data_IF_093917619151
#
_entry.id   IF_093917619151
#
_cell.length_a   1.000
_cell.length_b   1.000
_cell.length_c   1.000
_cell.angle_alpha   90.00
_cell.angle_beta   90.00
_cell.angle_gamma   90.00
#
_symmetry.space_group_name_H-M   'P 1'
#
loop_
_entity.id
_entity.type
_entity.pdbx_description
1 polymer ?
#
# COMPACT_ATOMS: atom_id res chain seq x y z
N UNK A 1 18.75 30.96 13.72
CA UNK A 1 18.55 32.11 13.53
C UNK A 1 19.73 32.31 12.28
N UNK A 2 18.16 31.97 11.14
CA UNK A 2 18.96 31.45 10.21
C UNK A 2 19.11 33.28 9.43
N UNK A 3 20.94 33.35 9.06
CA UNK A 3 21.03 34.58 7.96
C UNK A 3 20.66 34.75 6.71
N UNK A 4 19.07 35.82 6.75
CA UNK A 4 18.81 36.46 5.32
C UNK A 4 20.21 37.59 4.64
N UNK A 5 20.25 37.14 3.57
CA UNK A 5 21.35 38.29 2.83
C UNK A 5 19.40 38.56 1.63
N UNK A 6 19.28 39.96 2.05
CA UNK A 6 18.33 40.65 1.05
C UNK A 6 18.76 41.14 -0.01
N UNK A 7 18.21 40.72 -1.50
CA UNK A 7 19.36 41.40 -2.39
C UNK A 7 17.81 41.38 -3.06
N UNK A 8 17.00 42.72 -3.54
CA UNK A 8 15.98 43.35 -4.27
C UNK A 8 16.46 42.98 -5.62
N UNK A 9 16.07 42.42 -6.55
CA UNK A 9 14.93 42.27 -7.52
C UNK A 9 14.34 40.85 -8.00
N UNK A 10 14.66 39.43 -7.24
CA UNK A 10 13.68 38.38 -7.69
C UNK A 10 13.27 37.97 -6.15
N UNK A 11 11.92 38.04 -5.79
CA UNK A 11 11.86 37.08 -4.76
C UNK A 11 11.42 35.65 -4.93
N UNK A 12 12.19 35.12 -5.47
CA UNK A 12 12.10 33.82 -5.12
C UNK A 12 13.25 32.72 -4.30
N UNK A 13 11.23 32.47 -3.23
CA UNK A 13 11.55 32.14 -2.61
C UNK A 13 11.87 30.07 -2.33
N UNK A 14 13.11 29.96 -2.53
CA UNK A 14 13.94 28.86 -2.74
C UNK A 14 14.18 27.77 -1.35
N UNK A 15 13.04 27.33 -1.41
CA UNK A 15 13.38 26.45 0.13
C UNK A 15 13.44 25.13 -0.39
N UNK A 16 14.64 24.51 0.43
CA UNK A 16 14.93 22.79 0.33
C UNK A 16 13.91 22.22 0.58
N UNK A 17 13.77 20.87 0.23
CA UNK A 17 13.03 19.95 0.49
C UNK A 17 13.97 18.58 1.55
N UNK A 18 13.14 18.83 2.49
CA UNK A 18 13.67 17.82 3.83
C UNK A 18 12.88 16.54 4.19
N UNK A 19 13.18 15.88 4.42
CA UNK A 19 12.20 14.53 4.81
C UNK A 19 11.21 13.78 3.97
N UNK A 20 9.64 13.74 4.82
CA UNK A 20 8.76 13.16 3.61
C UNK A 20 9.00 13.46 2.02
N UNK A 21 8.59 15.02 2.00
CA UNK A 21 8.58 15.45 0.64
C UNK A 21 9.41 15.18 -0.47
N UNK A 22 10.94 15.36 0.05
CA UNK A 22 12.06 14.47 -0.54
C UNK A 22 11.94 13.18 -1.17
N UNK A 23 11.45 12.32 -0.08
CA UNK A 23 11.17 11.22 -0.63
C UNK A 23 10.34 10.78 -1.30
N UNK A 24 9.23 11.61 -1.47
CA UNK A 24 7.91 11.21 -2.21
C UNK A 24 8.42 11.72 -3.83
N UNK A 25 8.97 12.99 -3.93
CA UNK A 25 10.12 13.54 -5.60
C UNK A 25 10.47 12.55 -5.95
N UNK A 26 11.60 11.71 -5.11
CA UNK A 26 12.49 10.58 -5.52
C UNK A 26 11.61 9.29 -6.25
N UNK A 27 10.56 8.71 -5.36
CA UNK A 27 9.83 7.75 -5.82
C UNK A 27 9.05 8.08 -6.90
N UNK A 28 8.31 9.49 -7.30
CA UNK A 28 7.60 9.89 -7.93
C UNK A 28 8.48 9.82 -10.00
N UNK A 29 10.15 10.21 -9.43
CA UNK A 29 10.69 10.37 -10.37
C UNK A 29 10.69 9.02 -11.02
N UNK A 30 11.19 7.89 -9.85
CA UNK A 30 11.72 6.97 -10.34
C UNK A 30 9.81 5.99 -10.87
N UNK A 31 8.31 6.49 -10.97
CA UNK A 31 7.54 5.94 -11.29
C UNK A 31 7.28 6.37 -12.91
N UNK A 32 8.21 7.79 -13.32
CA UNK A 32 7.95 8.05 -14.61
C UNK A 32 8.67 6.78 -15.66
N UNK A 33 9.27 6.53 -15.43
CA UNK A 33 9.49 5.36 -16.34
C UNK A 33 8.83 4.01 -16.54
N UNK A 34 7.75 3.93 -15.78
CA UNK A 34 7.04 2.93 -15.69
C UNK A 34 5.48 3.09 -16.71
N UNK A 35 5.44 2.04 -17.95
CA UNK A 35 4.66 2.68 -18.53
C UNK A 35 3.01 2.32 -18.36
N UNK A 36 2.41 3.29 -18.05
CA UNK A 36 1.34 3.24 -16.88
C UNK A 36 -0.23 2.86 -17.67
N UNK A 37 -0.53 1.83 -17.46
CA UNK A 37 -1.67 1.14 -17.87
C UNK A 37 -3.25 1.54 -17.22
N UNK A 38 -4.41 2.35 -17.53
CA UNK A 38 -5.47 2.44 -16.86
C UNK A 38 -6.38 2.01 -17.16
N UNK A 39 -6.76 1.57 -15.88
CA UNK A 39 -8.57 0.82 -16.43
C UNK A 39 -9.26 1.07 -15.75
N UNK A 40 -10.39 1.41 -15.49
CA UNK A 40 -11.46 2.02 -14.72
C UNK A 40 -12.59 1.09 -14.84
N UNK A 41 -13.37 0.92 -13.86
CA UNK A 41 -14.42 0.09 -13.91
C UNK A 41 -15.19 0.59 -12.63
N UNK A 42 -17.25 0.37 -12.65
CA UNK A 42 -17.81 0.89 -11.89
C UNK A 42 -18.18 -0.39 -11.44
N UNK A 43 -18.69 -0.39 -9.70
CA UNK A 43 -19.28 -1.44 -9.00
C UNK A 43 -20.18 -1.15 -7.95
N UNK A 44 -21.35 -2.13 -8.15
CA UNK A 44 -22.38 -1.91 -6.96
C UNK A 44 -22.09 -2.42 -5.83
N UNK A 45 -22.01 -1.37 -5.31
CA UNK A 45 -21.27 -1.89 -3.79
C UNK A 45 -22.90 -1.99 -2.38
N UNK A 46 -24.08 -1.98 -2.73
CA UNK A 46 -25.01 -2.12 -1.84
C UNK A 46 -25.04 -3.31 -1.24
N UNK A 47 -24.98 -4.32 -1.51
CA UNK A 47 -24.75 -5.48 -0.77
C UNK A 47 -23.46 -5.22 0.39
N UNK A 48 -22.07 -4.91 -0.32
CA UNK A 48 -21.19 -4.38 0.77
C UNK A 48 -21.51 -3.41 2.10
N UNK A 49 -22.41 -2.07 1.47
CA UNK A 49 -23.05 -1.52 2.53
C UNK A 49 -24.13 -1.97 3.54
N UNK A 50 -24.53 -2.23 2.94
CA UNK A 50 -25.55 -3.65 4.21
C UNK A 50 -25.12 -4.38 5.21
N UNK A 51 -23.98 -5.15 4.59
CA UNK A 51 -23.03 -5.72 5.23
C UNK A 51 -22.28 -5.11 6.26
N UNK A 52 -21.44 -4.08 5.78
CA UNK A 52 -20.91 -2.84 7.05
C UNK A 52 -21.97 -2.68 7.98
N UNK A 53 -23.44 -2.04 7.69
CA UNK A 53 -24.12 -2.27 8.67
C UNK A 53 -24.56 -3.05 9.55
N UNK A 54 -24.60 -4.00 9.08
CA UNK A 54 -24.60 -5.53 9.82
C UNK A 54 -23.58 -5.50 11.06
N UNK A 55 -22.08 -5.51 10.46
CA UNK A 55 -21.03 -5.43 11.53
C UNK A 55 -20.93 -4.27 12.75
N UNK A 56 -21.64 -3.41 12.06
CA UNK A 56 -21.68 -2.10 13.27
C UNK A 56 -22.74 -2.88 14.18
N UNK A 57 -24.14 -3.01 13.95
CA UNK A 57 -25.21 -2.78 14.68
C UNK A 57 -24.75 -4.55 15.69
N UNK A 58 -23.89 -5.47 14.89
CA UNK A 58 -23.78 -7.13 16.29
C UNK A 58 -22.32 -6.63 16.97
N UNK A 59 -21.58 -5.48 16.76
CA UNK A 59 -20.18 -5.34 17.52
C UNK A 59 -20.38 -5.58 18.81
N UNK A 60 -19.31 -6.58 19.11
CA UNK A 60 -19.08 -6.70 20.59
C UNK A 60 -18.12 -5.80 21.05
N UNK A 61 -16.79 -5.26 20.47
CA UNK A 61 -16.09 -4.58 20.36
C UNK A 61 -15.97 -3.19 20.23
N UNK A 62 -16.16 -2.26 21.24
CA UNK A 62 -16.31 -1.12 20.59
C UNK A 62 -14.96 -0.02 20.58
N UNK A 63 -13.90 -0.60 20.31
CA UNK A 63 -12.57 -0.45 19.60
C UNK A 63 -12.58 0.11 18.49
N UNK A 64 -13.11 -1.13 18.03
CA UNK A 64 -13.44 -1.15 16.11
C UNK A 64 -14.26 -0.28 15.00
N UNK A 65 -12.81 0.77 14.53
CA UNK A 65 -13.59 1.50 13.39
C UNK A 65 -14.28 0.23 12.47
N UNK A 66 -15.64 0.01 12.25
CA UNK A 66 -15.92 -0.98 10.84
C UNK A 66 -15.77 0.40 9.36
N UNK A 67 -14.35 -0.25 8.82
CA UNK A 67 -14.65 0.99 7.36
C UNK A 67 -14.55 0.22 6.24
N UNK A 68 -15.00 0.72 5.16
CA UNK A 68 -14.50 -0.52 3.78
C UNK A 68 -13.38 -1.06 3.66
N UNK A 69 -12.41 -0.09 4.21
CA UNK A 69 -10.75 -0.45 3.51
C UNK A 69 -10.40 -2.21 4.36
N UNK A 70 -10.52 -2.83 4.93
CA UNK A 70 -10.51 -3.99 5.48
C UNK A 70 -11.16 -4.86 4.79
N UNK A 71 -12.07 -4.56 4.12
CA UNK A 71 -13.49 -5.64 3.12
C UNK A 71 -12.26 -5.57 1.88
N UNK A 72 -12.26 -4.49 1.59
CA UNK A 72 -11.08 -4.42 -0.06
C UNK A 72 -9.73 -5.47 -0.03
N UNK A 73 -9.13 -4.87 1.33
CA UNK A 73 -7.98 -5.25 1.38
C UNK A 73 -7.96 -6.53 1.57
N UNK A 74 -9.15 -7.32 1.86
CA UNK A 74 -9.12 -9.04 2.38
C UNK A 74 -9.27 -9.58 0.38
N UNK A 75 -10.58 -9.03 -0.05
CA UNK A 75 -11.03 -9.05 -1.39
C UNK A 75 -9.43 -9.20 -2.34
N UNK A 76 -9.19 -8.07 -2.15
CA UNK A 76 -7.59 -8.13 -2.92
C UNK A 76 -6.62 -9.02 -2.79
N UNK A 77 -6.63 -9.69 -1.60
CA UNK A 77 -6.12 -10.64 -1.21
C UNK A 77 -6.14 -12.07 -2.02
N UNK A 78 -7.34 -12.26 -1.81
CA UNK A 78 -8.15 -13.33 -2.38
C UNK A 78 -7.92 -12.68 -4.22
N UNK A 79 -7.90 -11.61 -4.45
CA UNK A 79 -7.68 -12.13 -5.94
C UNK A 79 -5.92 -12.42 -6.14
N UNK A 80 -5.78 -11.58 -5.36
CA UNK A 80 -4.02 -11.77 -6.13
C UNK A 80 -3.83 -13.56 -5.76
N UNK A 81 -4.40 -14.28 -4.52
CA UNK A 81 -4.15 -15.70 -4.96
C UNK A 81 -4.09 -16.18 -6.14
N UNK A 82 -5.32 -15.83 -6.91
CA UNK A 82 -6.08 -16.63 -7.97
C UNK A 82 -5.22 -15.88 -9.28
N UNK A 83 -4.40 -14.68 -9.30
CA UNK A 83 -3.96 -14.05 -10.14
C UNK A 83 -2.21 -13.82 -9.45
N UNK A 84 -1.05 -14.60 -9.20
CA UNK A 84 -0.12 -14.21 -8.70
C UNK A 84 0.83 -13.47 -9.59
N UNK A 85 0.25 -13.74 -10.85
CA UNK A 85 1.25 -11.91 -11.67
C UNK A 85 1.36 -10.91 -11.47
N UNK A 86 -0.21 -10.87 -11.05
CA UNK A 86 -0.02 -9.09 -10.16
C UNK A 86 0.99 -8.57 -9.00
N UNK A 87 1.33 -10.09 -8.36
CA UNK A 87 2.37 -9.90 -6.82
C UNK A 87 3.76 -9.65 -7.67
N UNK A 88 4.21 -9.87 -8.60
CA UNK A 88 5.67 -9.80 -9.41
C UNK A 88 6.22 -8.14 -9.11
N UNK A 89 7.39 -8.19 -9.33
CA UNK A 89 8.60 -7.08 -8.89
C UNK A 89 9.15 -7.52 -10.76
N UNK A 90 9.39 -6.57 -11.55
CA UNK A 90 10.03 -6.54 -12.20
C UNK A 90 11.54 -5.77 -11.77
N UNK A 91 12.67 -6.40 -12.23
CA UNK A 91 14.31 -5.94 -11.96
C UNK A 91 15.00 -5.60 -13.43
N UNK A 92 15.08 -4.08 -12.96
CA UNK A 92 15.28 -3.56 -14.54
C UNK A 92 17.29 -4.01 -14.57
N UNK A 93 17.91 -4.54 -14.25
CA UNK A 93 19.57 -4.90 -14.26
C UNK A 93 19.60 -5.89 -14.62
N UNK A 94 18.60 -7.19 -14.76
CA UNK A 94 18.56 -8.29 -14.90
C UNK A 94 17.55 -8.80 -16.28
N UNK A 95 16.82 -8.12 -16.78
CA UNK A 95 15.24 -7.87 -17.00
C UNK A 95 14.67 -9.19 -16.54
N UNK A 96 14.60 -9.27 -15.52
CA UNK A 96 14.00 -10.76 -15.24
C UNK A 96 12.71 -10.03 -14.46
N UNK A 97 11.43 -10.93 -14.44
CA UNK A 97 10.15 -10.57 -13.39
C UNK A 97 10.57 -11.65 -12.21
N UNK A 98 10.63 -11.05 -10.95
CA UNK A 98 10.87 -12.16 -9.86
C UNK A 98 9.22 -12.03 -9.21
N UNK A 99 8.63 -13.33 -9.29
CA UNK A 99 7.24 -13.85 -8.59
C UNK A 99 7.39 -13.62 -6.90
N UNK A 100 6.70 -12.89 -6.22
CA UNK A 100 7.34 -13.49 -4.91
C UNK A 100 6.00 -14.07 -4.57
N UNK A 101 6.51 -15.53 -3.81
CA UNK A 101 5.79 -16.39 -3.09
C UNK A 101 5.83 -17.58 -3.94
N UNK A 102 6.20 -17.50 -5.48
CA UNK A 102 6.51 -18.81 -5.58
C UNK A 102 7.81 -19.11 -5.32
N UNK A 103 7.72 -20.71 -4.06
CA UNK A 103 8.55 -21.67 -3.34
C UNK A 103 8.56 -22.85 -4.28
N UNK A 104 9.45 -23.11 -5.53
CA UNK A 104 9.85 -24.26 -6.00
C UNK A 104 10.44 -25.52 -5.11
N UNK A 105 10.05 -26.72 -4.61
CA UNK A 105 10.34 -27.50 -3.46
C UNK A 105 10.21 -28.22 -4.23
N UNK A 106 11.86 -28.81 -4.37
CA UNK A 106 11.51 -29.88 -5.06
C UNK A 106 11.98 -31.16 -4.33
N UNK A 107 10.45 -31.67 -4.68
CA UNK A 107 10.68 -33.41 -4.00
C UNK A 107 10.96 -33.95 -5.00
N UNK A 108 11.67 -35.20 -4.22
CA UNK A 108 12.31 -36.30 -5.00
C UNK A 108 11.35 -37.80 -4.49
N UNK A 109 10.73 -38.68 -5.04
CA UNK A 109 10.72 -38.95 -5.06
C UNK A 109 10.17 -40.49 -5.93
N UNK A 110 10.73 -41.77 -5.91
CA UNK A 110 11.11 -42.88 -6.66
C UNK A 110 11.82 -42.47 -7.86
N UNK A 111 12.95 -42.14 -7.71
CA UNK A 111 13.98 -41.57 -8.93
C UNK A 111 12.59 -40.65 -10.05
N UNK A 112 11.62 -40.03 -9.40
CA UNK A 112 11.45 -38.91 -10.50
C UNK A 112 11.06 -37.70 -9.88
N UNK A 113 11.99 -36.65 -10.55
CA UNK A 113 11.60 -34.56 -9.98
C UNK A 113 10.16 -34.70 -10.06
N UNK A 114 9.53 -34.26 -9.19
CA UNK A 114 7.77 -33.32 -9.38
C UNK A 114 8.09 -32.37 -8.19
N UNK A 115 7.85 -31.32 -9.82
CA UNK A 115 8.00 -29.91 -9.92
C UNK A 115 6.66 -29.55 -8.77
N UNK A 116 6.87 -28.84 -7.34
CA UNK A 116 5.48 -29.06 -7.26
C UNK A 116 5.78 -27.22 -6.57
N UNK A 117 4.93 -26.21 -7.38
CA UNK A 117 4.98 -24.45 -7.39
C UNK A 117 4.04 -24.58 -6.00
N UNK A 118 4.45 -24.78 -4.90
CA UNK A 118 3.26 -24.09 -3.63
C UNK A 118 3.74 -22.28 -3.68
N UNK A 119 2.27 -21.59 -3.94
CA UNK A 119 2.68 -20.44 -3.69
C UNK A 119 2.05 -20.27 -2.21
N UNK A 120 3.34 -19.87 -1.59
CA UNK A 120 3.67 -19.19 0.21
C UNK A 120 3.91 -18.05 0.04
N UNK A 121 3.08 -17.08 -0.74
CA UNK A 121 3.46 -15.74 -0.85
C UNK A 121 2.71 -14.94 0.39
N UNK A 122 3.32 -13.82 0.63
CA UNK A 122 3.36 -12.92 1.60
C UNK A 122 2.70 -11.76 0.85
N UNK A 123 0.92 -11.53 1.21
CA UNK A 123 0.40 -10.65 0.56
C UNK A 123 0.69 -9.07 1.41
N UNK A 124 1.51 -8.51 0.96
CA UNK A 124 1.58 -7.44 1.73
C UNK A 124 1.72 -6.18 1.16
N UNK A 125 0.49 -5.82 1.67
CA UNK A 125 -0.36 -4.44 0.78
C UNK A 125 0.03 -3.46 1.67
N UNK A 126 0.38 -2.10 0.78
CA UNK A 126 0.50 -0.93 1.06
C UNK A 126 -0.90 -0.37 1.03
N UNK A 127 -0.76 0.76 2.40
CA UNK A 127 -2.18 1.87 2.25
C UNK A 127 -1.33 3.00 2.46
N UNK A 128 -2.12 3.79 1.50
CA UNK A 128 -1.63 5.22 0.97
C UNK A 128 -2.88 6.15 2.11
N UNK A 129 -1.96 6.78 2.95
CA UNK A 129 -2.76 7.66 3.96
C UNK A 129 -1.88 9.07 3.67
N UNK A 130 -2.93 10.16 3.74
CA UNK A 130 -2.28 11.50 4.14
C UNK A 130 -2.29 12.11 5.45
N UNK A 131 -0.95 12.52 5.36
CA UNK A 131 -0.78 13.31 7.14
C UNK A 131 -0.18 14.17 6.45
N UNK A 132 -0.52 15.41 7.68
CA UNK A 132 0.20 16.79 7.65
C UNK A 132 1.18 16.85 7.06
N UNK A 133 2.32 16.30 7.26
CA UNK A 133 3.56 16.06 6.88
C UNK A 133 3.66 15.72 5.23
N UNK A 134 2.87 15.46 4.96
CA UNK A 134 2.83 14.59 3.56
C UNK A 134 2.55 13.45 3.49
N UNK A 135 1.89 12.85 2.01
CA UNK A 135 2.47 11.11 1.82
C UNK A 135 2.87 10.40 2.53
N UNK A 136 2.41 9.35 3.28
CA UNK A 136 2.75 8.26 3.98
C UNK A 136 2.21 6.93 3.43
N UNK A 137 3.17 5.73 3.03
CA UNK A 137 2.10 4.25 2.83
C UNK A 137 3.06 3.17 3.22
N UNK A 138 2.24 2.99 4.82
CA UNK A 138 2.44 2.37 5.38
C UNK A 138 1.97 0.43 4.73
N UNK A 139 2.81 -0.67 5.31
CA UNK A 139 2.03 -1.70 4.98
C UNK A 139 1.88 -2.51 5.54
N UNK A 140 0.52 -3.23 5.50
CA UNK A 140 -0.01 -4.59 6.08
C UNK A 140 0.19 -5.66 5.85
N UNK A 141 1.60 -6.17 6.35
CA UNK A 141 1.86 -7.61 6.51
C UNK A 141 0.66 -8.69 5.97
N UNK A 142 1.52 -9.89 5.60
CA UNK A 142 0.93 -10.68 5.70
C UNK A 142 -1.07 -11.07 5.79
N UNK A 143 -1.50 -10.16 4.58
CA UNK A 143 -3.04 -10.02 4.68
C UNK A 143 -3.72 -11.35 4.55
N UNK A 144 -3.12 -12.66 3.63
CA UNK A 144 -3.60 -13.65 3.55
C UNK A 144 -4.08 -14.08 4.82
N UNK A 145 -3.37 -14.43 6.01
CA UNK A 145 -3.99 -14.63 7.31
C UNK A 145 -4.42 -14.36 7.95
N UNK A 146 -4.80 -12.90 7.84
CA UNK A 146 -5.36 -11.83 9.05
C UNK A 146 -6.98 -12.07 8.63
N UNK A 147 -7.88 -11.82 9.73
CA UNK A 147 -9.51 -11.67 9.69
C UNK A 147 -9.67 -10.22 9.60
N UNK A 148 -10.65 -10.19 8.89
CA UNK A 148 -11.32 -8.81 9.05
C UNK A 148 -11.14 -7.71 9.74
N UNK A 149 -11.47 -8.57 10.81
CA UNK A 149 -11.30 -8.01 12.32
C UNK A 149 -10.23 -7.41 12.57
N UNK A 150 -9.28 -8.46 11.77
CA UNK A 150 -7.64 -8.17 12.59
C UNK A 150 -7.58 -6.93 11.65
N UNK A 151 -7.93 -7.08 10.75
CA UNK A 151 -7.24 -5.73 9.23
C UNK A 151 -7.56 -4.11 9.79
N UNK A 152 -9.38 -4.34 10.26
CA UNK A 152 -9.72 -3.14 11.09
C UNK A 152 -9.28 -2.86 12.11
N UNK A 153 -8.75 -3.74 13.08
CA UNK A 153 -7.87 -3.13 14.22
C UNK A 153 -6.34 -2.19 13.57
N UNK A 154 -5.97 -3.38 13.05
CA UNK A 154 -4.78 -2.98 12.53
C UNK A 154 -4.72 -1.51 11.26
N UNK A 155 -5.79 -1.51 11.10
CA UNK A 155 -5.97 0.16 10.45
C UNK A 155 -5.85 0.74 11.08
N UNK A 156 -6.96 0.93 12.54
CA UNK A 156 -6.65 2.14 12.87
C UNK A 156 -5.31 2.16 13.94
N UNK A 157 -4.88 1.64 14.01
CA UNK A 157 -3.01 1.53 14.97
C UNK A 157 -2.48 2.00 13.54
N UNK A 158 -2.49 1.77 12.34
CA UNK A 158 -1.22 2.19 11.18
C UNK A 158 -1.93 3.57 11.03
N UNK A 159 -3.16 3.86 11.33
CA UNK A 159 -3.35 5.21 11.13
C UNK A 159 -2.98 5.95 12.37
N UNK A 160 -2.95 5.96 13.20
CA UNK A 160 -2.50 6.54 14.59
C UNK A 160 -1.13 6.87 14.42
N UNK A 161 -0.67 5.48 14.55
CA UNK A 161 1.38 5.70 13.94
C UNK A 161 1.81 6.58 12.65
N UNK A 162 1.13 6.78 11.75
CA UNK A 162 0.97 7.27 10.69
C UNK A 162 1.14 8.94 10.89
N UNK A 163 0.60 9.27 12.23
CA UNK A 163 0.20 10.77 12.85
C UNK A 163 1.23 10.87 13.57
N UNK A 164 1.39 10.04 14.92
CA UNK A 164 2.27 10.47 15.58
C UNK A 164 3.68 10.10 14.90
N UNK A 165 3.98 9.25 13.89
CA UNK A 165 5.82 9.19 13.72
C UNK A 165 6.29 10.30 12.99
N UNK A 166 7.47 11.04 13.67
CA UNK A 166 7.80 12.13 13.25
C UNK A 166 9.17 11.84 12.17
N UNK A 167 10.03 10.63 12.94
CA UNK A 167 10.83 10.58 12.25
C UNK A 167 11.65 9.13 12.67
N UNK A 168 11.86 8.09 11.52
CA UNK A 168 12.25 7.39 11.47
C UNK A 168 12.36 6.68 10.06
N UNK A 169 12.61 7.20 8.61
CA UNK A 169 12.35 6.66 7.31
C UNK A 169 14.14 6.93 7.13
N UNK A 170 14.84 6.12 7.52
CA UNK A 170 16.32 5.98 7.16
C UNK A 170 16.45 6.40 5.43
N UNK A 171 17.36 6.94 5.16
CA UNK A 171 17.64 7.40 4.00
C UNK A 171 17.52 6.36 2.28
N UNK A 172 17.19 4.88 2.92
CA UNK A 172 16.87 4.11 1.49
C UNK A 172 15.71 3.98 1.22
N UNK A 173 15.47 4.25 0.15
CA UNK A 173 14.33 3.96 -0.46
C UNK A 173 13.30 2.75 -0.32
N UNK A 174 12.44 2.54 0.96
CA UNK A 174 12.23 1.38 0.91
C UNK A 174 12.28 0.40 0.10
N UNK A 175 12.88 -0.87 0.26
CA UNK A 175 13.30 -2.01 -0.11
C UNK A 175 11.96 -2.65 -0.34
N UNK A 176 11.36 -2.44 -1.40
CA UNK A 176 9.86 -2.46 -2.05
C UNK A 176 9.62 -3.97 -2.62
N UNK A 177 9.33 -4.60 -0.68
CA UNK A 177 9.26 -6.31 -0.67
C UNK A 177 7.53 -6.39 -0.85
N UNK A 178 6.62 -5.37 -0.79
CA UNK A 178 4.81 -5.13 -1.17
C UNK A 178 4.80 -5.07 -2.13
N UNK A 179 3.57 -5.96 -3.04
CA UNK A 179 2.71 -5.02 -3.94
C UNK A 179 2.10 -3.67 -3.02
N UNK A 180 2.40 -2.47 -4.20
CA UNK A 180 2.08 -1.17 -3.84
C UNK A 180 0.59 -1.30 -4.63
N UNK A 181 -1.04 -2.20 -3.81
CA UNK A 181 -1.89 -1.33 -4.40
C UNK A 181 -1.66 0.17 -3.08
N UNK A 182 -2.33 1.46 -3.78
CA UNK A 182 -2.60 2.59 -3.50
C UNK A 182 -4.04 2.62 -3.70
N UNK A 183 -4.78 2.15 -1.99
CA UNK A 183 -6.11 2.70 -1.99
C UNK A 183 -6.16 3.35 -1.28
N UNK A 184 -6.71 5.09 -1.98
CA UNK A 184 -6.56 6.26 -1.55
C UNK A 184 -7.93 5.93 -0.55
N UNK A 185 -7.55 6.46 0.81
CA UNK A 185 -9.09 6.37 1.79
C UNK A 185 -8.96 8.12 1.38
N UNK A 186 -10.20 8.64 0.79
CA UNK A 186 -10.75 9.89 0.69
C UNK A 186 -10.71 10.74 1.73
N UNK A 187 -9.67 12.17 1.85
CA UNK A 187 -10.65 12.31 3.37
C UNK A 187 -11.64 13.05 3.30
N UNK A 188 -12.68 12.90 4.48
CA UNK A 188 -14.05 13.54 4.24
C UNK A 188 -14.13 14.55 4.04
N UNK A 189 -14.78 15.47 2.86
CA UNK A 189 -15.06 16.29 2.18
C UNK A 189 -14.67 15.81 0.74
N UNK A 190 -13.76 15.48 0.11
CA UNK A 190 -13.01 15.43 -0.84
C UNK A 190 -14.30 14.74 -1.68
N UNK A 191 -15.15 15.92 -2.57
CA UNK A 191 -15.34 16.25 -3.85
C UNK A 191 -14.64 15.03 -5.10
N UNK A 192 -15.00 13.88 -5.42
CA UNK A 192 -14.70 13.27 -6.22
C UNK A 192 -14.62 13.87 -7.78
N UNK A 193 -13.01 14.88 -8.22
CA UNK A 193 -13.09 15.48 -9.45
C UNK A 193 -12.60 14.40 -10.12
N UNK A 194 -14.05 14.02 -10.77
CA UNK A 194 -13.92 13.35 -12.33
C UNK A 194 -12.98 14.04 -13.21
N UNK A 195 -12.09 13.56 -13.47
CA UNK A 195 -11.27 13.92 -14.78
C UNK A 195 -11.84 13.55 -16.18
#
# INVERSE_FOLDING_TARGET
>A
MSTWKENRDDLECCNSLEGIPKSNVKSMSLTAKVPHFHYVDEINCNALVELKTAFQKNNPYSDVKHTFLPILVKSLSMALTKYPSLNSCFREDSMEVIFKGLSLKHYRLNSRYVLLAFFEGSHNIGVAMATPNGLVVPNIKNVQSLSILQLARGSGILEKLAREKKSSLDENPPQMDGLKLIMMVPPKGTRVVEV
#
